data_IF_076011761450
#
_entry.id   IF_076011761450
#
_cell.length_a   1.000
_cell.length_b   1.000
_cell.length_c   1.000
_cell.angle_alpha   90.00
_cell.angle_beta   90.00
_cell.angle_gamma   90.00
#
_symmetry.space_group_name_H-M   'P 1'
#
loop_
_entity.id
_entity.type
_entity.pdbx_description
1 polymer ?
#
# COMPACT_ATOMS: atom_id res chain seq x y z
N UNK A 1 -14.52 2.99 -10.97
CA UNK A 1 -13.92 4.10 -10.61
C UNK A 1 -12.93 4.18 -10.80
N UNK A 2 -11.88 5.08 -11.38
CA UNK A 2 -10.54 5.31 -11.10
C UNK A 2 -10.14 6.17 -9.85
N UNK A 3 -9.96 5.34 -9.19
CA UNK A 3 -9.85 6.74 -7.22
C UNK A 3 -8.51 7.01 -8.25
N UNK A 4 -8.79 8.76 -8.07
CA UNK A 4 -7.11 9.30 -8.09
C UNK A 4 -6.64 9.75 -6.83
N UNK A 5 -5.62 9.53 -6.22
CA UNK A 5 -4.77 10.43 -5.07
C UNK A 5 -5.55 11.41 -4.59
N UNK A 6 -5.72 12.65 -6.07
CA UNK A 6 -6.81 14.24 -5.69
C UNK A 6 -7.92 14.14 -4.59
N UNK A 7 -8.46 12.59 -4.63
CA UNK A 7 -9.81 12.82 -4.02
C UNK A 7 -9.58 11.74 -2.76
N UNK A 8 -8.40 11.19 -2.20
CA UNK A 8 -8.30 10.95 -0.80
C UNK A 8 -8.76 11.79 0.14
N UNK A 9 -9.46 11.69 1.11
CA UNK A 9 -9.43 12.41 2.59
C UNK A 9 -8.52 12.14 3.29
N UNK A 10 -8.12 13.28 4.87
CA UNK A 10 -6.86 12.61 5.67
C UNK A 10 -7.23 11.27 6.12
N UNK A 11 -8.79 10.53 6.06
CA UNK A 11 -9.34 9.77 6.71
C UNK A 11 -8.79 8.49 5.61
N UNK A 12 -9.34 8.51 4.53
CA UNK A 12 -8.54 7.44 4.15
C UNK A 12 -7.00 7.28 3.66
N UNK A 13 -6.47 8.24 3.68
CA UNK A 13 -4.93 8.07 3.47
C UNK A 13 -4.43 7.20 5.04
N UNK A 14 -5.28 7.79 6.19
CA UNK A 14 -4.59 6.95 7.07
C UNK A 14 -5.24 5.76 6.90
N UNK A 15 -6.46 5.45 6.59
CA UNK A 15 -6.83 3.75 6.29
C UNK A 15 -5.88 3.39 5.59
N UNK A 16 -5.79 3.86 4.49
CA UNK A 16 -5.05 2.87 3.28
C UNK A 16 -2.88 2.98 3.92
N UNK A 17 -2.85 3.81 4.36
CA UNK A 17 -1.55 3.31 5.42
C UNK A 17 -2.01 2.06 6.39
N UNK A 18 -2.94 1.88 7.09
CA UNK A 18 -2.93 0.99 8.44
C UNK A 18 -3.18 -0.25 7.18
N UNK A 19 -3.99 -0.68 6.36
CA UNK A 19 -4.11 -1.65 5.58
C UNK A 19 -2.43 -1.85 4.85
N UNK A 20 -1.79 -0.66 4.16
CA UNK A 20 -0.63 -1.12 2.95
C UNK A 20 0.42 -1.56 4.20
N UNK A 21 0.14 -1.22 5.86
CA UNK A 21 1.22 -1.55 6.84
C UNK A 21 1.34 -3.04 7.10
N UNK A 22 -0.51 -3.59 7.37
CA UNK A 22 -0.49 -5.30 7.27
C UNK A 22 -0.79 -5.63 6.86
N UNK A 23 0.53 -6.91 7.19
CA UNK A 23 0.73 -8.34 6.62
C UNK A 23 -0.25 -9.17 5.91
N UNK A 24 -1.74 -8.60 6.27
CA UNK A 24 -2.49 -9.16 6.71
C UNK A 24 -3.31 -8.56 5.04
N UNK A 25 -3.25 -7.79 4.66
CA UNK A 25 -3.70 -6.78 3.24
C UNK A 25 -3.41 -7.00 2.35
N UNK A 26 -3.62 -7.46 1.29
CA UNK A 26 -2.95 -7.30 -0.62
C UNK A 26 -3.35 -6.21 -0.93
N UNK A 27 -2.24 -5.39 -1.61
CA UNK A 27 -2.47 -4.22 -2.48
C UNK A 27 -3.82 -4.51 -3.41
N UNK A 28 -3.94 -5.60 -3.87
CA UNK A 28 -5.54 -6.07 -4.64
C UNK A 28 -6.69 -5.59 -3.48
N UNK A 29 -6.38 -5.71 -2.34
CA UNK A 29 -7.73 -5.43 -1.28
C UNK A 29 -7.75 -3.85 -1.73
N UNK A 30 -6.56 -2.96 -1.13
CA UNK A 30 -6.91 -1.29 -1.63
C UNK A 30 -7.17 -0.89 -2.84
N UNK A 31 -6.61 -2.04 -3.57
CA UNK A 31 -7.14 -1.51 -5.16
C UNK A 31 -8.68 -1.86 -5.62
N UNK A 32 -9.16 -2.48 -5.05
CA UNK A 32 -11.06 -2.81 -4.94
C UNK A 32 -11.61 -1.77 -4.09
N UNK A 33 -11.27 -1.23 -3.07
CA UNK A 33 -11.74 -0.20 -2.14
C UNK A 33 -11.50 0.82 -2.37
N UNK A 34 -10.43 0.77 -2.56
CA UNK A 34 -10.02 3.00 -2.72
C UNK A 34 -9.42 3.14 -4.27
N UNK A 35 -9.30 1.90 -5.51
CA UNK A 35 -8.88 1.74 -6.80
C UNK A 35 -7.39 2.70 -6.63
N UNK A 36 -6.85 2.48 -5.32
CA UNK A 36 -4.91 2.71 -5.60
C UNK A 36 -4.38 1.57 -6.62
N UNK A 37 -3.97 1.59 -7.09
CA UNK A 37 -2.69 0.53 -7.58
C UNK A 37 -1.55 0.46 -6.92
N UNK A 38 -0.74 -0.78 -7.23
CA UNK A 38 0.57 -0.83 -6.32
C UNK A 38 1.48 0.53 -6.33
N UNK A 39 1.68 0.94 -7.32
CA UNK A 39 2.60 1.83 -7.50
C UNK A 39 1.87 3.41 -6.78
N UNK A 40 0.82 3.74 -6.35
CA UNK A 40 -0.26 4.76 -6.10
C UNK A 40 0.04 4.73 -4.24
N UNK A 41 0.12 3.36 -3.86
CA UNK A 41 -0.03 3.19 -2.77
C UNK A 41 1.63 3.32 -2.31
N UNK A 42 2.38 2.72 -2.96
CA UNK A 42 3.59 2.69 -3.06
C UNK A 42 4.58 4.29 -2.72
N UNK A 43 3.73 5.09 -3.47
CA UNK A 43 3.98 6.56 -3.96
C UNK A 43 3.68 7.30 -2.35
N UNK A 44 2.40 7.05 -1.91
CA UNK A 44 1.02 7.50 -0.99
C UNK A 44 2.13 6.87 0.90
N UNK A 45 3.11 5.55 0.85
CA UNK A 45 3.77 5.54 1.81
C UNK A 45 4.99 5.96 1.33
N UNK A 46 5.67 6.45 0.47
CA UNK A 46 6.67 7.18 0.32
C UNK A 46 6.60 8.64 1.22
N UNK A 47 5.60 9.34 0.67
CA UNK A 47 5.18 10.17 1.27
C UNK A 47 4.85 10.91 2.81
N UNK A 48 4.53 9.44 3.16
CA UNK A 48 3.71 9.81 4.68
C UNK A 48 4.90 8.98 5.91
N UNK A 49 5.74 8.21 5.10
CA UNK A 49 6.51 7.56 6.21
C UNK A 49 8.02 7.76 6.08
N UNK A 50 8.42 7.96 7.29
CA UNK A 50 10.23 8.62 7.71
C UNK A 50 10.87 7.36 6.42
N UNK A 51 11.89 7.75 6.15
CA UNK A 51 12.58 7.35 5.28
C UNK A 51 12.96 6.05 6.05
N UNK A 52 13.35 5.57 7.23
CA UNK A 52 13.70 4.64 7.66
C UNK A 52 12.65 3.37 7.48
N UNK A 53 11.76 3.94 8.22
CA UNK A 53 10.11 2.95 8.45
C UNK A 53 9.77 2.74 7.07
N UNK A 54 10.13 3.67 6.10
CA UNK A 54 9.50 3.53 4.26
C UNK A 54 10.47 2.12 4.09
N UNK A 55 12.06 2.48 4.65
CA UNK A 55 12.83 1.18 3.63
C UNK A 55 12.74 -0.44 4.56
N UNK A 56 12.04 0.20 5.51
CA UNK A 56 12.02 -1.51 6.50
C UNK A 56 10.54 -1.88 6.09
N UNK A 57 9.59 -1.23 5.53
CA UNK A 57 8.39 -1.40 4.65
C UNK A 57 8.39 -2.08 3.57
N UNK A 58 9.14 -1.23 2.68
CA UNK A 58 9.65 -2.02 1.21
C UNK A 58 10.53 -3.13 1.13
N UNK A 59 11.02 -3.50 2.41
CA UNK A 59 11.58 -5.32 2.61
C UNK A 59 10.42 -5.95 2.76
N UNK A 60 9.56 -5.85 4.04
CA UNK A 60 8.65 -6.51 4.02
C UNK A 60 7.99 -6.76 2.63
N UNK A 61 7.61 -5.82 2.32
CA UNK A 61 6.45 -5.92 0.62
C UNK A 61 7.19 -6.91 0.28
N UNK A 62 8.38 -6.83 -0.42
CA UNK A 62 9.60 -7.58 -0.87
C UNK A 62 9.28 -8.76 -0.63
N UNK A 63 9.34 -9.49 0.51
CA UNK A 63 9.39 -10.71 1.55
C UNK A 63 8.23 -11.34 1.16
N UNK A 64 7.05 -10.73 1.05
CA UNK A 64 5.78 -11.27 1.25
C UNK A 64 5.05 -10.86 -0.21
N UNK A 65 5.60 -10.23 -0.82
CA UNK A 65 5.64 -10.47 -2.60
C UNK A 65 6.11 -11.11 -3.32
N UNK A 66 6.79 -11.97 -3.05
CA UNK A 66 8.26 -13.14 -3.68
C UNK A 66 7.14 -14.07 -3.03
N UNK A 67 6.40 -14.50 -1.59
CA UNK A 67 5.90 -15.64 -1.22
C UNK A 67 4.59 -15.69 -2.12
N UNK A 68 3.76 -14.63 -2.65
CA UNK A 68 2.55 -14.59 -2.90
C UNK A 68 2.88 -15.07 -4.81
N UNK A 69 4.10 -14.89 -5.05
CA UNK A 69 4.50 -15.83 -6.43
C UNK A 69 4.46 -17.24 -7.07
N UNK A 70 4.63 -17.85 -5.99
CA UNK A 70 4.42 -19.36 -5.45
C UNK A 70 3.54 -20.10 -5.39
N UNK A 71 1.80 -19.46 -5.20
CA UNK A 71 0.84 -20.18 -4.77
C UNK A 71 0.20 -20.01 -6.67
N UNK A 72 0.54 -21.35 -7.39
CA UNK A 72 0.01 -21.61 -8.53
C UNK A 72 -0.05 -23.20 -9.12
#
# INVERSE_FOLDING_TARGET
MSGSMTDLSEADISAIIEMALSDHTAFADIEREYGLKDKEVKALMRSNLKTSSYRTWRKRVRTFGDRRAHYK
#
